data_IF_867962235718
#
_entry.id   IF_867962235718
#
_cell.length_a   1.000
_cell.length_b   1.000
_cell.length_c   1.000
_cell.angle_alpha   90.00
_cell.angle_beta   90.00
_cell.angle_gamma   90.00
#
_symmetry.space_group_name_H-M   'P 1'
#
loop_
_entity.id
_entity.type
_entity.pdbx_description
1 polymer ?
#
# COMPACT_ATOMS: atom_id res chain seq x y z
N UNK A 1 4.18 -5.75 23.57
CA UNK A 1 4.73 -5.57 25.09
C UNK A 1 3.54 -4.59 25.52
N UNK A 2 2.95 -3.49 24.76
CA UNK A 2 2.06 -3.00 25.23
C UNK A 2 0.55 -3.66 25.42
N UNK A 3 0.56 -4.58 24.08
CA UNK A 3 -0.93 -5.93 24.36
C UNK A 3 -0.57 -6.95 25.37
N UNK A 4 0.91 -7.37 25.25
CA UNK A 4 0.96 -8.19 26.51
C UNK A 4 0.56 -7.81 28.30
N UNK A 5 0.51 -6.24 29.02
CA UNK A 5 0.56 -6.13 29.67
C UNK A 5 -0.85 -5.81 29.85
N UNK A 6 -1.72 -5.17 28.39
CA UNK A 6 -3.10 -5.48 28.56
C UNK A 6 -3.36 -6.25 28.70
N UNK A 7 -3.73 -7.55 28.34
CA UNK A 7 -4.18 -8.53 28.51
C UNK A 7 -3.34 -9.43 29.84
N UNK A 8 -2.53 -9.65 30.26
CA UNK A 8 -1.93 -9.95 31.47
C UNK A 8 -2.57 -8.82 32.29
N UNK A 9 -2.58 -8.30 32.80
CA UNK A 9 -3.65 -7.04 33.64
C UNK A 9 -4.73 -7.03 33.30
N UNK A 10 -5.38 -8.04 32.41
CA UNK A 10 -7.11 -8.08 32.27
C UNK A 10 -7.40 -6.64 31.98
N UNK A 11 -7.18 -5.48 31.53
CA UNK A 11 -7.86 -4.37 30.89
C UNK A 11 -8.79 -4.40 29.89
N UNK A 12 -10.06 -4.15 30.51
CA UNK A 12 -11.16 -4.14 29.22
C UNK A 12 -11.04 -2.79 27.95
N UNK A 13 -11.22 -3.58 27.05
CA UNK A 13 -11.88 -2.44 25.62
C UNK A 13 -12.34 -1.14 26.53
N UNK A 14 -12.92 -1.29 26.83
CA UNK A 14 -14.04 -0.19 27.74
C UNK A 14 -13.27 1.16 28.54
N UNK A 15 -12.45 0.15 29.41
CA UNK A 15 -11.14 0.77 30.14
C UNK A 15 -10.08 1.45 28.55
N UNK A 16 -9.58 1.16 27.88
CA UNK A 16 -8.41 1.42 26.79
C UNK A 16 -9.23 2.71 26.02
N UNK A 17 -10.61 2.74 26.03
CA UNK A 17 -10.68 4.17 25.18
C UNK A 17 -10.37 5.17 25.82
N UNK A 18 -10.06 5.21 27.38
CA UNK A 18 -9.52 6.18 27.96
C UNK A 18 -8.07 6.55 27.97
N UNK A 19 -7.82 7.76 27.37
CA UNK A 19 -6.44 8.07 26.46
C UNK A 19 -5.56 7.88 28.00
N UNK A 20 -5.49 8.36 28.79
CA UNK A 20 -4.70 8.27 29.77
C UNK A 20 -3.83 6.86 30.32
N UNK A 21 -5.21 5.97 30.63
CA UNK A 21 -4.93 4.22 30.56
C UNK A 21 -3.68 4.11 29.80
N UNK A 22 -4.26 4.51 28.37
CA UNK A 22 -3.37 4.03 27.32
C UNK A 22 -2.33 3.99 27.14
N UNK A 23 -1.97 5.67 27.79
CA UNK A 23 -0.32 6.10 27.86
C UNK A 23 0.16 5.69 29.11
N UNK A 24 -0.18 5.26 29.80
CA UNK A 24 0.19 4.80 31.18
C UNK A 24 0.73 3.48 31.29
N UNK A 25 0.00 2.81 30.35
CA UNK A 25 0.06 1.10 29.24
C UNK A 25 1.64 1.12 28.35
N UNK A 26 1.47 2.43 27.49
CA UNK A 26 2.98 2.54 26.70
C UNK A 26 4.11 2.80 27.30
N UNK A 27 3.76 3.52 28.36
CA UNK A 27 4.66 4.17 29.81
C UNK A 27 5.40 2.58 30.13
N UNK A 28 4.35 2.08 30.69
CA UNK A 28 4.83 0.83 31.18
C UNK A 28 5.52 -0.07 30.45
N UNK A 29 5.39 -0.47 29.06
CA UNK A 29 5.57 -1.19 28.33
C UNK A 29 7.15 -0.62 27.80
N UNK A 30 7.44 0.67 27.45
CA UNK A 30 8.75 0.94 27.56
C UNK A 30 9.19 0.85 28.69
N UNK A 31 8.93 1.19 30.04
CA UNK A 31 9.94 0.60 30.79
C UNK A 31 10.21 -0.69 31.56
N UNK A 32 9.17 -1.27 30.45
CA UNK A 32 9.55 -3.28 30.90
C UNK A 32 10.47 -3.14 29.68
N UNK A 33 10.73 -3.26 28.60
CA UNK A 33 11.80 -3.69 27.82
C UNK A 33 13.03 -2.84 28.15
N UNK A 34 13.31 -1.43 28.82
CA UNK A 34 14.12 -1.22 28.83
C UNK A 34 15.07 -1.60 30.17
N UNK A 35 14.03 -2.23 31.15
CA UNK A 35 14.47 -2.58 32.47
C UNK A 35 14.30 -4.37 32.59
N UNK A 36 13.25 -4.65 32.12
CA UNK A 36 13.06 -6.22 31.96
C UNK A 36 14.04 -7.60 31.11
N UNK A 37 15.30 -7.53 30.91
CA UNK A 37 15.83 -7.86 30.50
C UNK A 37 15.68 -9.15 29.30
N UNK A 38 14.74 -8.37 28.62
CA UNK A 38 13.88 -9.32 27.31
C UNK A 38 14.78 -9.37 25.96
N UNK A 39 14.84 -10.49 25.53
CA UNK A 39 15.55 -10.99 24.11
C UNK A 39 14.49 -10.94 22.89
N UNK A 40 14.38 -9.18 22.18
CA UNK A 40 13.73 -8.45 21.30
C UNK A 40 14.26 -9.65 19.83
N UNK A 41 13.65 -10.83 19.18
CA UNK A 41 13.88 -11.28 18.58
C UNK A 41 13.41 -10.49 17.10
N UNK A 42 14.23 -9.77 16.04
CA UNK A 42 13.69 -9.37 14.54
C UNK A 42 13.70 -10.44 13.48
N UNK A 43 12.95 -9.89 12.64
CA UNK A 43 12.86 -10.40 11.11
C UNK A 43 14.19 -9.82 10.20
N UNK A 44 14.95 -8.66 10.76
CA UNK A 44 16.27 -8.50 10.37
C UNK A 44 17.33 -9.50 9.99
N UNK A 45 17.71 -9.32 8.37
CA UNK A 45 18.63 -9.69 8.14
C UNK A 45 20.17 -8.83 8.30
N UNK A 46 20.72 -9.08 8.91
CA UNK A 46 21.76 -7.94 9.51
C UNK A 46 22.96 -7.17 8.26
N UNK A 47 22.87 -8.71 7.45
CA UNK A 47 23.97 -8.64 6.38
C UNK A 47 23.36 -7.74 4.93
N UNK A 48 21.72 -8.25 4.78
CA UNK A 48 20.94 -7.63 3.46
C UNK A 48 20.45 -5.87 4.35
N UNK A 49 19.98 -5.79 5.14
CA UNK A 49 19.88 -4.49 5.58
C UNK A 49 21.18 -3.74 5.74
N UNK A 50 22.24 -3.82 6.06
CA UNK A 50 23.64 -3.11 6.03
C UNK A 50 24.16 -3.08 4.58
N UNK A 51 23.54 -3.67 3.45
CA UNK A 51 23.63 -3.38 2.38
C UNK A 51 22.76 -2.61 1.93
N UNK A 52 21.73 -2.79 2.60
CA UNK A 52 20.82 -1.22 1.88
C UNK A 52 20.58 -0.20 2.17
N UNK A 53 21.41 0.43 3.53
CA UNK A 53 22.09 1.16 3.97
C UNK A 53 23.21 1.89 3.26
N UNK A 54 24.08 0.60 2.81
CA UNK A 54 25.47 1.38 1.79
C UNK A 54 24.99 1.60 0.68
N UNK A 55 23.60 0.85 0.12
CA UNK A 55 23.23 1.19 -1.22
C UNK A 55 22.74 2.81 -1.12
N UNK A 56 21.79 3.39 -0.16
CA UNK A 56 20.97 4.46 -0.09
C UNK A 56 22.55 5.44 -0.39
N UNK A 57 23.54 5.12 0.85
CA UNK A 57 24.38 5.99 0.92
C UNK A 57 25.14 6.47 0.06
N UNK A 58 26.00 4.90 -0.65
CA UNK A 58 26.71 5.19 -2.42
C UNK A 58 25.71 5.99 -3.31
N UNK A 59 24.68 5.33 -3.21
CA UNK A 59 23.71 5.54 -5.00
C UNK A 59 22.21 6.68 -4.53
N UNK A 60 21.95 7.40 -3.35
CA UNK A 60 21.33 7.61 -2.75
C UNK A 60 20.79 9.52 -3.63
N UNK A 61 22.58 9.98 -4.12
CA UNK A 61 22.27 10.93 -4.98
C UNK A 61 21.87 10.97 -6.58
N UNK A 62 21.46 9.82 -6.79
CA UNK A 62 21.07 9.35 -8.50
C UNK A 62 19.35 10.03 -8.30
N UNK A 63 18.93 9.86 -6.99
CA UNK A 63 17.62 10.26 -6.82
C UNK A 63 17.64 11.78 -6.85
N UNK A 64 18.64 12.62 -7.07
CA UNK A 64 18.81 14.01 -6.51
C UNK A 64 18.22 14.43 -8.31
N UNK A 65 17.54 15.43 -8.89
CA UNK A 65 16.93 16.18 -10.11
C UNK A 65 17.00 17.44 -9.43
N UNK A 66 16.16 18.06 -10.49
CA UNK A 66 16.35 19.79 -10.68
C UNK A 66 15.10 20.17 -9.88
N UNK A 67 14.81 19.16 -8.86
CA UNK A 67 13.59 19.83 -7.63
C UNK A 67 14.30 19.71 -6.45
N UNK A 68 15.75 19.31 -6.35
CA UNK A 68 16.09 19.35 -5.33
C UNK A 68 16.77 17.71 -4.67
N UNK A 69 16.83 17.43 -3.80
CA UNK A 69 17.34 16.04 -3.04
C UNK A 69 16.27 15.47 -2.55
N UNK A 70 15.60 14.24 -3.43
CA UNK A 70 14.14 14.07 -3.02
C UNK A 70 14.87 12.66 -2.07
N UNK A 71 13.84 12.81 -1.05
CA UNK A 71 13.75 11.54 0.35
C UNK A 71 13.30 10.14 -0.26
N UNK A 72 13.85 8.94 0.67
CA UNK A 72 13.55 7.66 -0.23
C UNK A 72 12.83 7.42 1.31
N UNK A 73 12.16 5.80 1.13
CA UNK A 73 11.79 4.79 1.89
C UNK A 73 11.54 3.30 0.55
N UNK A 74 12.37 2.45 1.90
CA UNK A 74 12.44 1.19 0.96
C UNK A 74 12.08 0.11 2.06
N UNK A 75 11.39 -1.17 1.32
CA UNK A 75 10.83 -2.21 2.23
C UNK A 75 10.85 -3.09 1.25
N UNK A 76 12.24 -4.46 2.14
CA UNK A 76 12.34 -5.66 1.55
C UNK A 76 11.56 -6.43 2.99
N UNK A 77 10.46 -7.62 2.25
CA UNK A 77 10.07 -8.49 2.53
C UNK A 77 10.08 -9.48 2.00
N UNK A 78 9.85 -10.90 2.62
CA UNK A 78 9.70 -12.12 2.34
C UNK A 78 8.40 -12.39 1.80
N UNK A 79 7.88 -12.95 0.57
CA UNK A 79 6.83 -13.13 0.25
C UNK A 79 6.00 -14.00 1.15
N UNK A 80 6.47 -15.39 1.48
CA UNK A 80 5.83 -16.49 2.12
C UNK A 80 5.53 -16.25 3.64
N UNK A 81 6.39 -15.61 4.69
CA UNK A 81 6.30 -15.05 5.75
C UNK A 81 5.51 -13.86 6.08
N UNK A 82 5.89 -12.52 4.77
CA UNK A 82 5.75 -11.37 5.12
C UNK A 82 6.58 -10.81 6.12
N UNK A 83 8.13 -11.25 6.21
CA UNK A 83 9.16 -10.80 7.48
C UNK A 83 9.59 -9.79 6.93
N UNK A 84 9.83 -8.11 7.23
CA UNK A 84 10.71 -7.23 6.50
C UNK A 84 11.91 -7.82 7.09
N UNK A 85 13.33 -8.11 5.88
CA UNK A 85 14.44 -8.28 5.84
C UNK A 85 15.41 -7.05 6.10
N UNK A 86 14.72 -6.32 5.35
CA UNK A 86 15.36 -5.01 5.47
C UNK A 86 14.58 -3.50 4.69
N UNK A 87 14.67 -2.18 5.67
CA UNK A 87 14.58 -1.16 4.77
C UNK A 87 15.16 -0.28 4.80
N UNK A 88 14.61 0.91 4.35
CA UNK A 88 15.80 2.42 3.98
C UNK A 88 14.77 3.26 4.28
N UNK A 89 14.91 3.95 5.96
CA UNK A 89 13.86 5.13 6.62
C UNK A 89 14.12 6.43 5.49
N UNK A 90 15.13 6.74 4.94
CA UNK A 90 15.50 7.97 4.40
C UNK A 90 16.86 8.20 3.88
N UNK A 91 18.08 9.21 3.51
CA UNK A 91 18.38 9.23 2.80
C UNK A 91 19.58 9.23 4.25
N UNK A 92 19.55 9.88 4.94
CA UNK A 92 20.22 10.27 6.40
C UNK A 92 19.79 10.54 7.50
N UNK A 93 19.79 9.62 7.88
CA UNK A 93 18.86 9.86 9.53
C UNK A 93 19.52 10.83 10.63
N UNK A 94 20.83 11.40 10.68
CA UNK A 94 21.29 12.83 11.56
C UNK A 94 20.27 13.76 10.49
N UNK A 95 20.59 14.03 9.40
CA UNK A 95 19.85 15.07 8.66
C UNK A 95 18.24 15.19 8.82
N UNK A 96 17.69 13.91 8.65
CA UNK A 96 16.15 14.02 8.66
C UNK A 96 15.85 12.38 9.01
N UNK A 97 15.45 12.79 10.76
CA UNK A 97 14.44 11.41 11.23
C UNK A 97 13.39 11.14 10.61
N UNK A 98 12.73 11.45 9.48
CA UNK A 98 11.40 10.73 9.26
C UNK A 98 11.89 9.34 8.31
N UNK A 99 11.05 8.55 9.39
CA UNK A 99 10.93 7.26 8.57
C UNK A 99 9.69 6.80 7.71
N UNK A 100 10.57 7.32 6.14
CA UNK A 100 9.65 6.97 5.26
C UNK A 100 9.25 5.11 4.59
N UNK A 101 9.80 4.48 5.36
CA UNK A 101 10.01 3.10 5.11
C UNK A 101 8.16 3.13 5.94
N UNK A 102 8.18 3.43 7.41
CA UNK A 102 7.32 2.43 8.10
C UNK A 102 6.42 3.96 8.69
N UNK A 103 6.76 4.61 8.71
CA UNK A 103 5.68 6.14 9.03
C UNK A 103 4.89 6.79 8.01
N UNK A 104 5.57 7.25 7.01
CA UNK A 104 5.09 8.53 5.94
C UNK A 104 4.25 7.66 5.27
N UNK A 105 2.97 7.97 4.99
CA UNK A 105 1.74 7.89 4.60
C UNK A 105 2.01 8.51 3.52
N UNK A 106 1.81 8.14 2.15
CA UNK A 106 1.64 9.22 0.88
C UNK A 106 0.45 8.16 -0.29
N UNK A 107 0.00 8.97 -1.27
CA UNK A 107 -0.98 8.23 -2.02
C UNK A 107 0.29 6.67 -3.02
N UNK A 108 -0.42 6.06 -3.09
CA UNK A 108 0.65 4.94 -3.84
C UNK A 108 0.72 5.21 -5.33
N UNK A 109 -0.58 6.21 -5.74
CA UNK A 109 -0.67 6.54 -7.24
C UNK A 109 -1.16 5.39 -8.01
N UNK A 110 -1.08 5.01 -9.17
CA UNK A 110 -1.13 4.19 -10.21
C UNK A 110 -0.96 2.94 -9.74
N UNK A 111 0.49 2.49 -8.89
CA UNK A 111 0.04 0.97 -8.20
C UNK A 111 -0.89 0.29 -7.98
N UNK A 112 -2.05 1.38 -7.17
CA UNK A 112 -3.22 1.07 -7.04
C UNK A 112 -3.99 0.04 -8.00
N UNK A 113 -4.07 0.61 -9.71
CA UNK A 113 -4.53 -0.23 -10.70
C UNK A 113 -4.93 -1.93 -10.48
N UNK A 114 -3.32 -2.30 -10.44
CA UNK A 114 -3.49 -3.94 -10.59
C UNK A 114 -4.38 -4.29 -9.18
N UNK A 115 -4.65 -3.45 -7.92
CA UNK A 115 -4.86 -4.39 -6.77
C UNK A 115 -6.24 -4.05 -6.87
N UNK A 116 -6.80 -2.67 -7.10
CA UNK A 116 -8.12 -2.25 -6.46
C UNK A 116 -9.25 -2.85 -8.00
N UNK A 117 -8.28 -1.91 -9.16
CA UNK A 117 -9.45 -2.31 -10.38
C UNK A 117 -9.07 -3.84 -11.07
N UNK A 118 -8.47 -3.73 -11.44
CA UNK A 118 -7.70 -4.89 -12.59
C UNK A 118 -7.84 -6.23 -12.42
N UNK A 119 -6.97 -6.57 -10.91
CA UNK A 119 -7.38 -8.07 -10.35
C UNK A 119 -8.34 -8.57 -9.33
N UNK A 120 -9.23 -7.48 -9.16
CA UNK A 120 -10.28 -7.54 -8.51
C UNK A 120 -11.44 -7.73 -9.62
N UNK A 121 -11.61 -6.89 -11.19
CA UNK A 121 -12.41 -7.29 -12.09
C UNK A 121 -12.04 -8.67 -12.79
N UNK A 122 -10.61 -9.41 -12.77
CA UNK A 122 -10.66 -10.59 -13.21
C UNK A 122 -10.70 -11.12 -12.17
N UNK A 123 -10.44 -11.29 -10.86
CA UNK A 123 -11.38 -12.34 -9.90
C UNK A 123 -12.43 -12.55 -9.88
N UNK A 124 -13.37 -11.03 -9.86
CA UNK A 124 -15.00 -11.63 -10.16
C UNK A 124 -15.39 -11.85 -11.75
N UNK A 125 -14.46 -12.47 -12.82
CA UNK A 125 -15.04 -12.99 -14.16
C UNK A 125 -15.34 -11.87 -15.39
N UNK A 126 -15.18 -10.51 -14.82
CA UNK A 126 -15.41 -9.45 -15.74
C UNK A 126 -14.94 -8.78 -16.80
N UNK A 127 -13.11 -9.40 -16.71
CA UNK A 127 -12.17 -9.25 -17.40
C UNK A 127 -11.24 -10.00 -17.45
N UNK A 128 -10.36 -10.30 -18.94
CA UNK A 128 -9.57 -11.24 -18.84
C UNK A 128 -7.91 -11.10 -19.23
N UNK A 129 -7.22 -11.39 -19.25
CA UNK A 129 -6.05 -11.06 -20.04
C UNK A 129 -5.65 -10.14 -21.32
N UNK A 130 -6.35 -10.74 -21.85
CA UNK A 130 -6.42 -9.75 -23.41
C UNK A 130 -7.88 -9.05 -23.62
N UNK A 131 -8.91 -8.77 -22.24
CA UNK A 131 -9.37 -7.76 -22.55
C UNK A 131 -9.64 -6.54 -22.82
N UNK A 132 -10.72 -5.77 -23.97
CA UNK A 132 -10.01 -4.54 -24.46
C UNK A 132 -10.77 -3.61 -23.42
N UNK A 133 -10.38 -2.41 -23.21
CA UNK A 133 -10.77 -1.17 -22.32
C UNK A 133 -10.58 0.05 -23.17
N UNK A 134 -11.59 1.20 -22.93
CA UNK A 134 -11.34 2.14 -23.36
C UNK A 134 -10.63 2.96 -23.03
N UNK A 135 -9.57 3.85 -23.57
CA UNK A 135 -9.32 5.15 -23.19
C UNK A 135 -9.57 6.16 -23.91
N UNK A 136 -10.93 6.57 -24.31
CA UNK A 136 -11.25 7.53 -25.58
C UNK A 136 -11.45 8.48 -24.14
N UNK A 137 -11.58 10.02 -24.78
CA UNK A 137 -11.43 10.83 -24.02
C UNK A 137 -12.59 11.14 -23.11
N UNK A 138 -12.90 11.05 -21.97
CA UNK A 138 -13.58 10.78 -20.72
C UNK A 138 -13.48 12.28 -19.29
N UNK A 139 -14.49 12.39 -18.80
CA UNK A 139 -14.34 13.27 -17.61
C UNK A 139 -14.88 12.49 -16.26
N UNK A 140 -14.76 13.40 -14.97
CA UNK A 140 -14.92 13.10 -14.02
C UNK A 140 -16.28 13.21 -13.91
N UNK A 141 -16.49 13.28 -12.62
CA UNK A 141 -17.91 13.65 -12.59
C UNK A 141 -18.21 15.30 -12.08
N UNK A 142 -17.30 15.91 -11.77
CA UNK A 142 -17.13 17.51 -11.81
C UNK A 142 -16.80 18.08 -13.08
N UNK A 143 -17.05 16.97 -14.52
CA UNK A 143 -16.59 17.77 -15.52
C UNK A 143 -15.24 17.86 -15.72
N UNK A 144 -14.63 17.77 -15.06
CA UNK A 144 -12.97 17.71 -15.22
C UNK A 144 -12.41 16.27 -16.54
N UNK A 145 -11.45 16.58 -17.21
CA UNK A 145 -10.82 15.61 -18.07
C UNK A 145 -10.22 14.66 -17.54
N UNK A 146 -10.61 13.16 -17.72
CA UNK A 146 -9.38 12.10 -16.75
C UNK A 146 -8.30 12.29 -17.84
N UNK A 147 -7.34 13.09 -17.15
CA UNK A 147 -5.98 13.34 -18.25
C UNK A 147 -4.78 11.97 -17.84
N UNK A 148 -3.50 11.74 -18.53
CA UNK A 148 -2.45 11.08 -18.40
C UNK A 148 -1.32 12.16 -19.01
N UNK A 149 -0.65 12.64 -18.04
CA UNK A 149 0.49 13.56 -18.43
C UNK A 149 -0.41 14.79 -18.66
N UNK A 150 -0.05 15.08 -20.65
CA UNK A 150 -0.57 16.14 -21.23
C UNK A 150 -2.00 15.42 -22.10
N UNK A 151 -2.26 14.14 -22.03
CA UNK A 151 -3.08 13.09 -22.83
C UNK A 151 -4.53 13.32 -22.24
N UNK A 152 -5.10 13.60 -23.02
CA UNK A 152 -7.09 13.83 -22.35
C UNK A 152 -7.41 12.20 -23.10
N UNK A 153 -6.96 11.10 -23.65
CA UNK A 153 -7.20 9.78 -23.59
C UNK A 153 -6.23 9.37 -25.49
N UNK A 154 -6.72 8.28 -25.80
CA UNK A 154 -6.38 7.54 -27.21
C UNK A 154 -8.35 6.81 -27.55
N UNK A 155 -8.09 5.77 -27.93
CA UNK A 155 -9.02 5.31 -28.07
C UNK A 155 -9.08 3.63 -27.31
N UNK A 156 -9.72 2.39 -28.05
CA UNK A 156 -9.55 0.92 -27.79
C UNK A 156 -7.75 0.65 -27.28
N UNK A 157 -7.69 -0.46 -26.27
CA UNK A 157 -6.31 -0.74 -26.07
C UNK A 157 -6.25 -1.82 -25.44
N UNK A 158 -5.84 -3.05 -25.52
CA UNK A 158 -5.83 -4.11 -24.03
C UNK A 158 -5.78 -3.85 -22.88
N UNK A 159 -5.66 -4.70 -21.73
CA UNK A 159 -5.25 -4.38 -20.37
C UNK A 159 -4.06 -4.56 -20.78
N UNK A 160 -3.33 -5.12 -21.19
CA UNK A 160 -1.65 -4.72 -21.51
C UNK A 160 -1.08 -4.21 -21.46
N UNK A 161 -1.51 -3.37 -22.49
CA UNK A 161 -1.29 -1.56 -22.67
C UNK A 161 -1.20 -1.13 -21.77
N UNK A 162 -2.77 -0.82 -21.30
CA UNK A 162 -2.89 -0.06 -20.66
C UNK A 162 -2.51 -0.05 -18.82
N UNK A 163 -2.23 -1.35 -18.22
CA UNK A 163 -0.91 -1.58 -17.44
C UNK A 163 0.63 -1.18 -18.29
N UNK A 164 1.14 -1.26 -18.63
CA UNK A 164 1.93 -1.08 -19.69
C UNK A 164 2.57 0.67 -19.39
N UNK A 165 1.58 0.98 -20.12
CA UNK A 165 1.57 2.71 -20.02
C UNK A 165 0.83 3.31 -18.98
N UNK A 166 0.18 2.51 -17.87
CA UNK A 166 -0.54 2.91 -17.00
C UNK A 166 -1.40 4.05 -17.25
N UNK A 167 -2.66 3.76 -18.42
CA UNK A 167 -3.29 5.08 -18.63
C UNK A 167 -4.20 4.81 -17.67
N UNK A 168 -5.04 6.34 -17.41
CA UNK A 168 -6.02 6.37 -16.23
C UNK A 168 -7.63 6.10 -16.41
N UNK A 169 -7.79 6.23 -17.90
CA UNK A 169 -9.09 6.11 -18.21
C UNK A 169 -9.49 4.03 -18.16
N UNK A 170 -8.78 3.47 -18.63
CA UNK A 170 -8.81 2.31 -18.32
C UNK A 170 -9.34 1.57 -17.13
N UNK A 171 -8.38 2.55 -15.84
CA UNK A 171 -8.88 1.94 -14.67
C UNK A 171 -9.74 2.37 -14.45
N UNK A 172 -10.22 4.12 -14.52
CA UNK A 172 -11.52 4.12 -14.15
C UNK A 172 -12.84 3.81 -14.49
N UNK A 173 -12.80 3.45 -15.51
CA UNK A 173 -13.75 2.04 -16.13
C UNK A 173 -13.90 1.53 -15.52
N UNK A 174 -13.08 0.36 -15.29
CA UNK A 174 -12.84 -0.72 -14.96
C UNK A 174 -13.28 -0.26 -13.36
N UNK A 175 -12.89 0.48 -12.48
CA UNK A 175 -13.56 0.86 -11.25
C UNK A 175 -14.69 1.20 -10.97
N UNK A 176 -15.96 1.83 -11.67
CA UNK A 176 -16.64 2.29 -11.99
C UNK A 176 -17.83 1.14 -12.40
N UNK A 177 -17.09 -0.09 -13.57
CA UNK A 177 -17.63 -1.10 -13.43
C UNK A 177 -17.79 -2.03 -12.27
N UNK A 178 -16.76 -1.86 -11.17
CA UNK A 178 -16.91 -2.96 -10.03
C UNK A 178 -18.27 -2.37 -9.40
N UNK A 179 -18.23 -0.84 -9.24
CA UNK A 179 -19.17 0.33 -8.18
C UNK A 179 -20.76 -0.49 -8.98
N UNK A 180 -20.70 -0.42 -10.21
CA UNK A 180 -22.12 -0.72 -10.90
C UNK A 180 -22.44 -1.85 -10.68
N UNK A 181 -21.47 -2.97 -10.64
CA UNK A 181 -22.56 -4.39 -10.31
C UNK A 181 -21.96 -4.59 -8.79
N UNK A 182 -22.05 -3.75 -8.04
CA UNK A 182 -22.15 -4.21 -6.64
C UNK A 182 -20.71 -4.66 -5.63
N UNK A 183 -19.75 -4.98 -6.63
CA UNK A 183 -18.40 -5.94 -6.18
C UNK A 183 -17.99 -5.05 -4.53
N UNK A 184 -17.98 -6.02 -3.79
CA UNK A 184 -17.32 -5.92 -2.60
C UNK A 184 -16.15 -5.29 -2.44
N UNK A 185 -15.30 -4.67 -2.88
CA UNK A 185 -14.21 -4.23 -3.34
C UNK A 185 -13.43 -4.14 -1.88
N UNK A 186 -13.90 -3.02 -0.58
CA UNK A 186 -13.55 -3.17 0.41
C UNK A 186 -13.07 -3.82 0.99
N UNK A 187 -14.21 -5.36 0.70
CA UNK A 187 -13.75 -6.75 1.31
C UNK A 187 -12.40 -7.12 1.14
N UNK A 188 -12.29 -6.80 0.07
CA UNK A 188 -10.74 -7.64 -0.55
C UNK A 188 -9.40 -6.53 -0.44
N UNK A 189 -9.68 -5.32 -0.06
CA UNK A 189 -8.68 -4.42 0.42
C UNK A 189 -8.69 -4.35 2.26
N UNK A 190 -9.78 -4.48 3.06
CA UNK A 190 -9.38 -4.79 4.07
C UNK A 190 -8.70 -5.68 4.43
N UNK A 191 -8.99 -7.44 4.08
CA UNK A 191 -7.96 -8.31 3.96
C UNK A 191 -6.68 -8.14 3.88
N UNK A 192 -6.10 -7.27 2.88
CA UNK A 192 -4.73 -6.68 2.61
C UNK A 192 -4.60 -6.12 3.67
N UNK A 193 -5.17 -5.70 4.55
CA UNK A 193 -5.29 -4.56 5.52
C UNK A 193 -4.77 -3.25 5.44
N UNK A 194 -5.80 -2.77 4.12
CA UNK A 194 -6.02 -1.24 3.41
C UNK A 194 -6.76 -1.23 4.15
N UNK A 195 -6.79 0.42 4.89
CA UNK A 195 -7.42 0.79 5.33
C UNK A 195 -8.06 2.30 4.44
N UNK A 196 -9.21 1.96 3.83
CA UNK A 196 -9.64 3.16 3.47
C UNK A 196 -11.22 3.76 3.35
N UNK A 197 -11.04 5.14 3.82
CA UNK A 197 -12.02 5.90 4.95
C UNK A 197 -13.12 6.25 3.26
N UNK A 198 -13.20 6.31 2.10
CA UNK A 198 -14.17 6.06 1.55
C UNK A 198 -13.76 5.75 -0.08
N UNK A 199 -15.00 4.56 -0.69
CA UNK A 199 -14.94 4.05 -1.95
C UNK A 199 -15.64 4.59 -2.72
N UNK A 200 -16.02 5.67 -2.74
CA UNK A 200 -17.25 6.44 -3.48
C UNK A 200 -16.05 7.10 -4.51
N UNK A 201 -14.84 7.17 -4.11
CA UNK A 201 -13.97 8.15 -4.98
C UNK A 201 -13.53 7.84 -6.50
N UNK A 202 -13.71 8.57 -7.61
CA UNK A 202 -13.93 8.22 -8.69
C UNK A 202 -12.59 8.04 -9.71
N UNK A 203 -11.08 8.48 -8.65
CA UNK A 203 -10.31 8.19 -8.45
C UNK A 203 -9.37 7.24 -7.83
N UNK A 204 -9.88 6.42 -6.88
CA UNK A 204 -9.43 5.78 -5.94
C UNK A 204 -8.92 4.92 -7.38
N UNK A 205 -8.65 3.57 -7.73
CA UNK A 205 -7.79 3.21 -8.39
C UNK A 205 -6.57 3.98 -9.05
N UNK A 206 -6.42 5.22 -8.75
CA UNK A 206 -5.12 5.94 -9.57
C UNK A 206 -4.79 6.43 -8.29
N UNK A 207 -4.99 6.07 -6.61
CA UNK A 207 -4.10 6.48 -5.81
C UNK A 207 -5.46 7.90 -4.75
N UNK A 208 -6.12 8.11 -5.35
CA UNK A 208 -7.00 9.40 -4.69
C UNK A 208 -7.53 9.18 -3.43
N UNK A 209 -7.70 9.62 -2.37
CA UNK A 209 -8.22 9.50 -1.28
C UNK A 209 -7.78 7.80 -0.78
N UNK A 210 -6.83 7.46 -1.24
CA UNK A 210 -6.05 6.28 -0.59
C UNK A 210 -4.49 7.33 0.11
N UNK A 211 -4.25 6.86 1.21
CA UNK A 211 -2.49 6.72 1.66
C UNK A 211 -1.82 6.08 2.45
N UNK A 212 -0.66 5.68 2.25
CA UNK A 212 -0.44 4.22 2.27
C UNK A 212 1.11 4.49 3.25
N UNK A 213 1.56 3.71 3.94
CA UNK A 213 2.86 3.48 4.39
C UNK A 213 3.51 1.92 3.67
N UNK A 214 4.40 1.91 3.24
CA UNK A 214 5.28 0.93 2.49
C UNK A 214 5.04 0.03 3.33
N UNK A 215 5.32 -0.88 4.27
CA UNK A 215 4.81 -2.06 4.35
C UNK A 215 3.52 -2.28 4.42
N UNK A 216 2.75 -1.23 4.46
CA UNK A 216 0.92 -1.80 4.04
C UNK A 216 0.70 -2.19 2.89
N UNK A 217 2.02 -2.06 1.57
CA UNK A 217 1.29 -2.62 0.45
C UNK A 217 1.99 -3.80 0.06
N UNK A 218 0.59 -4.16 0.18
CA UNK A 218 0.68 -6.08 -0.17
C UNK A 218 1.85 -6.42 -0.98
N UNK A 219 2.74 -7.69 -0.77
CA UNK A 219 3.53 -8.37 -2.10
C UNK A 219 2.39 -9.42 -2.38
N UNK A 220 2.86 -9.87 -3.86
CA UNK A 220 2.31 -10.95 -4.44
C UNK A 220 1.59 -11.94 -3.36
N UNK A 221 2.39 -12.32 -2.34
CA UNK A 221 1.76 -13.48 -1.62
C UNK A 221 1.05 -12.73 -0.33
N UNK A 222 -0.09 -11.72 -0.36
CA UNK A 222 -0.86 -11.70 0.28
C UNK A 222 -2.08 -10.96 -1.49
N UNK A 223 -1.44 -10.56 -2.10
CA UNK A 223 -2.52 -10.30 -3.69
C UNK A 223 -3.45 -11.25 -4.24
N UNK A 224 -2.09 -12.68 -4.61
CA UNK A 224 -2.45 -13.91 -5.18
C UNK A 224 -3.08 -15.13 -4.26
N UNK A 225 -2.52 -15.40 -3.25
CA UNK A 225 -3.53 -16.30 -2.34
C UNK A 225 -5.19 -15.99 -1.94
N UNK A 226 -5.40 -14.88 -1.35
CA UNK A 226 -6.46 -14.37 -1.64
C UNK A 226 -7.32 -14.24 -2.51
N UNK A 227 -6.83 -14.65 -3.75
CA UNK A 227 -7.58 -14.72 -4.64
C UNK A 227 -7.95 -16.05 -5.06
N UNK A 228 -8.17 -16.96 -4.13
CA UNK A 228 -8.13 -18.09 -5.08
C UNK A 228 -9.29 -18.23 -6.10
N UNK A 229 -8.72 -18.45 -7.11
CA UNK A 229 -9.09 -18.52 -8.64
C UNK A 229 -9.75 -20.05 -9.03
N UNK A 230 -11.11 -20.24 -7.98
CA UNK A 230 -11.96 -21.51 -8.56
C UNK A 230 -12.14 -21.57 -10.21
N UNK A 231 -11.43 -22.26 -11.02
CA UNK A 231 -11.72 -22.96 -12.28
C UNK A 231 -12.56 -23.52 -12.04
N UNK A 232 -13.60 -22.69 -12.28
CA UNK A 232 -15.22 -23.65 -12.45
C UNK A 232 -14.61 -24.21 -14.08
N UNK A 233 -14.65 -25.73 -14.24
CA UNK A 233 -14.71 -26.29 -15.28
C UNK A 233 -16.04 -25.90 -15.86
N UNK A 234 -16.17 -25.19 -16.87
CA UNK A 234 -17.33 -24.91 -17.71
C UNK A 234 -17.38 -26.55 -18.93
#
# INVERSE_FOLDING_TARGET
MYDYLVQRDNVSAQELKNESIQKSYRDLATKEIENGGYKITTTINKNVHAAMQNAVATYGYLLDDSTGQPEVGNVLMDNQTGAILGFVGGRNYQKNQNNHAIDTKRSPASTTKPILAYSIAIDQGLMGSASILSNYPTNFSNGNPIMYVNSPGTGMMTLGEALNYSWNIPAYWTYRTLREKGVDVKGYMEKMGYEIPEYGIESLPMGGGLTLQLPSIPTGIKLWPTMEFTIRNI
#
